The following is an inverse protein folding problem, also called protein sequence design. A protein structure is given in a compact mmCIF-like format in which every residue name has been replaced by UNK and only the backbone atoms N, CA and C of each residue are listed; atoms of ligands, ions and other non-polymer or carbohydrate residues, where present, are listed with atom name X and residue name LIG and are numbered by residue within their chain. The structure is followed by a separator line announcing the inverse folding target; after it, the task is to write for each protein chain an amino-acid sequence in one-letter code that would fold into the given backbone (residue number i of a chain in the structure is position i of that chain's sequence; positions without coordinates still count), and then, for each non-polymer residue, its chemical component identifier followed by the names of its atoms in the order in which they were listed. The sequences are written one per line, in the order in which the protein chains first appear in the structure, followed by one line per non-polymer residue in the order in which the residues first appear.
data_IF_426679099038
#
_entry.id   IF_426679099038
#
_cell.length_a   1.000
_cell.length_b   1.000
_cell.length_c   1.000
_cell.angle_alpha   90.00
_cell.angle_beta   90.00
_cell.angle_gamma   90.00
#
_symmetry.space_group_name_H-M   'P 1'
#
loop_
_entity.id
_entity.type
_entity.pdbx_description
1 polymer ?
#
# COMPACT_ATOMS: atom_id res chain seq x y z
N UNK A 1 17.04 25.03 5.97
CA UNK A 1 15.25 24.74 5.99
C UNK A 1 15.21 23.59 5.62
N UNK A 2 14.78 22.45 6.01
CA UNK A 2 14.29 21.46 5.81
C UNK A 2 13.24 21.11 4.81
N UNK A 3 13.24 20.32 3.97
CA UNK A 3 12.41 20.46 2.90
C UNK A 3 10.87 19.86 3.27
N UNK A 4 9.76 20.14 3.33
CA UNK A 4 8.43 19.63 3.55
C UNK A 4 8.57 18.27 2.61
N UNK A 5 7.27 17.39 3.75
CA UNK A 5 7.00 16.19 2.55
C UNK A 5 6.61 16.65 1.51
N UNK A 6 5.47 17.05 1.56
CA UNK A 6 4.71 17.45 0.25
C UNK A 6 6.02 18.27 -0.98
N UNK A 7 6.82 19.09 -0.51
CA UNK A 7 8.01 19.77 -1.62
C UNK A 7 8.85 18.44 -2.37
N UNK A 8 8.98 17.76 -1.26
CA UNK A 8 9.87 16.43 -1.51
C UNK A 8 9.02 15.64 -2.47
N UNK A 9 8.19 15.10 -2.20
CA UNK A 9 7.12 14.49 -3.00
C UNK A 9 7.12 14.87 -4.45
N UNK A 10 6.91 16.07 -4.71
CA UNK A 10 6.45 16.99 -6.07
C UNK A 10 7.49 17.06 -7.24
N UNK A 11 8.55 17.21 -6.05
CA UNK A 11 10.06 17.21 -6.68
C UNK A 11 10.38 15.34 -6.94
N UNK A 12 10.35 14.77 -6.72
CA UNK A 12 10.15 13.40 -7.04
C UNK A 12 9.47 12.75 -8.00
N UNK A 13 8.01 13.23 -8.07
CA UNK A 13 7.32 12.61 -8.79
C UNK A 13 7.72 13.74 -10.21
N UNK A 14 7.96 14.88 -10.40
CA UNK A 14 8.18 15.60 -11.25
C UNK A 14 9.71 15.09 -12.13
N UNK A 15 10.47 14.07 -11.58
CA UNK A 15 12.04 13.64 -12.14
C UNK A 15 11.10 12.08 -12.77
N UNK A 16 10.36 11.39 -11.62
CA UNK A 16 9.76 10.48 -12.10
C UNK A 16 9.18 10.47 -13.54
N UNK A 17 8.12 11.25 -13.59
CA UNK A 17 7.81 11.64 -14.44
C UNK A 17 8.42 11.45 -15.79
N UNK A 18 9.13 12.35 -15.99
CA UNK A 18 10.07 12.72 -16.89
C UNK A 18 10.86 11.69 -17.17
N UNK A 19 11.30 10.70 -16.83
CA UNK A 19 12.25 9.57 -17.07
C UNK A 19 11.01 8.44 -17.30
N UNK A 20 9.66 8.80 -17.12
CA UNK A 20 8.70 7.41 -17.65
C UNK A 20 8.60 7.98 -18.87
N UNK A 21 8.11 8.96 -19.06
CA UNK A 21 7.76 9.76 -20.41
C UNK A 21 8.88 9.48 -21.42
N UNK A 22 10.32 9.81 -21.37
CA UNK A 22 11.55 9.60 -21.63
C UNK A 22 11.97 8.01 -22.15
N UNK A 23 11.76 7.35 -21.21
CA UNK A 23 12.27 5.57 -21.16
C UNK A 23 11.17 4.48 -22.11
N UNK A 24 9.81 4.80 -21.51
CA UNK A 24 8.69 4.13 -21.84
C UNK A 24 8.12 4.64 -23.13
N UNK A 25 8.37 5.81 -24.01
CA UNK A 25 8.14 6.40 -25.04
C UNK A 25 6.52 6.12 -25.76
N UNK A 26 6.61 5.59 -26.65
CA UNK A 26 5.17 5.16 -27.26
C UNK A 26 3.75 4.31 -26.76
N UNK A 27 4.55 3.41 -25.76
CA UNK A 27 3.72 2.27 -25.17
C UNK A 27 2.97 3.51 -23.94
N UNK A 28 3.90 4.38 -23.64
CA UNK A 28 3.42 5.04 -22.64
C UNK A 28 2.06 5.47 -22.11
N UNK A 29 1.09 5.25 -21.22
CA UNK A 29 -0.55 5.75 -21.46
C UNK A 29 -0.74 6.25 -20.37
N UNK A 30 0.11 6.11 -18.81
CA UNK A 30 -0.40 7.23 -18.52
C UNK A 30 0.67 6.38 -16.56
N UNK A 31 0.83 7.70 -15.62
CA UNK A 31 1.39 7.56 -14.48
C UNK A 31 0.55 8.04 -13.22
N UNK A 32 0.45 7.50 -12.61
CA UNK A 32 -0.06 8.04 -11.35
C UNK A 32 0.78 7.72 -10.50
N UNK A 33 0.89 8.27 -8.70
CA UNK A 33 1.50 8.11 -7.68
C UNK A 33 -0.13 8.14 -6.64
N UNK A 34 0.29 6.67 -5.90
CA UNK A 34 -0.53 6.52 -4.39
C UNK A 34 -0.17 6.64 -3.22
N UNK A 35 -0.74 6.19 -2.15
CA UNK A 35 -0.44 5.91 -1.01
C UNK A 35 -0.35 7.44 -0.20
N UNK A 36 0.72 7.07 0.62
CA UNK A 36 1.05 7.92 1.85
C UNK A 36 1.77 9.44 0.72
N UNK A 37 1.98 9.39 0.08
CA UNK A 37 2.86 10.87 -0.64
C UNK A 37 1.69 11.51 -0.95
N UNK A 38 0.25 11.09 -1.33
CA UNK A 38 -0.72 11.29 -1.87
C UNK A 38 -1.83 12.52 -0.58
N UNK A 39 -2.10 11.08 -0.01
CA UNK A 39 -3.08 11.26 1.49
C UNK A 39 -2.31 11.40 3.07
N UNK A 40 -1.11 11.89 2.46
CA UNK A 40 -0.48 12.21 4.00
C UNK A 40 -0.04 10.99 4.53
N UNK A 41 0.32 11.27 5.90
CA UNK A 41 -0.11 9.87 6.88
C UNK A 41 1.65 8.71 6.64
N UNK A 42 2.32 9.77 6.53
CA UNK A 42 4.11 9.25 6.01
C UNK A 42 5.01 8.75 7.16
N UNK A 43 5.61 7.95 7.15
CA UNK A 43 6.35 7.80 8.33
C UNK A 43 7.91 7.33 8.21
N UNK A 44 7.92 8.73 8.70
CA UNK A 44 9.84 8.33 8.16
C UNK A 44 10.54 7.18 8.36
N UNK A 45 10.86 7.04 7.12
CA UNK A 45 11.95 5.44 7.17
C UNK A 45 11.07 4.21 6.99
N UNK A 46 9.76 4.25 7.01
CA UNK A 46 8.72 3.22 6.43
C UNK A 46 8.10 3.53 5.24
N UNK A 47 7.92 4.94 5.12
CA UNK A 47 7.17 5.30 3.81
C UNK A 47 7.80 5.20 2.40
N UNK A 48 7.13 4.82 1.09
CA UNK A 48 7.51 5.26 0.19
C UNK A 48 6.85 5.96 -0.35
N UNK A 49 7.29 5.84 -1.94
CA UNK A 49 6.34 6.60 -2.80
C UNK A 49 6.24 5.79 -3.90
N UNK A 50 4.59 5.52 -3.88
CA UNK A 50 3.97 4.34 -4.28
C UNK A 50 3.93 5.02 -6.14
N UNK A 51 4.78 3.89 -7.31
CA UNK A 51 3.31 4.89 -8.72
C UNK A 51 2.67 3.64 -8.91
N UNK A 52 1.88 3.50 -10.29
CA UNK A 52 1.58 2.28 -10.98
C UNK A 52 1.65 3.44 -11.85
N UNK A 53 2.55 2.72 -13.35
CA UNK A 53 2.70 2.78 -14.57
C UNK A 53 1.67 2.11 -15.60
N UNK A 54 0.71 2.90 -16.32
CA UNK A 54 0.00 2.40 -17.42
C UNK A 54 0.60 2.39 -18.22
N UNK A 55 0.80 1.17 -19.50
CA UNK A 55 1.47 0.76 -20.63
C UNK A 55 0.40 0.19 -21.53
N UNK A 56 0.93 0.15 -22.84
CA UNK A 56 0.25 -0.88 -23.68
C UNK A 56 0.86 -1.97 -23.89
N UNK A 57 -0.01 -2.91 -24.18
CA UNK A 57 0.73 -4.12 -24.29
C UNK A 57 2.24 -4.65 -25.71
N UNK A 58 2.07 -3.93 -26.69
CA UNK A 58 2.94 -3.56 -27.62
C UNK A 58 4.16 -3.05 -26.92
N UNK A 59 4.72 -2.56 -25.47
CA UNK A 59 5.72 -2.46 -24.50
C UNK A 59 5.92 -3.41 -23.67
N UNK A 60 5.66 -4.65 -23.53
CA UNK A 60 5.75 -5.37 -22.97
C UNK A 60 5.92 -6.70 -23.56
N UNK A 61 6.53 -7.76 -23.07
CA UNK A 61 7.12 -8.99 -23.26
C UNK A 61 6.28 -10.22 -23.37
N UNK A 62 6.14 -11.24 -23.57
CA UNK A 62 5.07 -12.47 -23.43
C UNK A 62 5.11 -12.60 -22.16
N UNK A 63 5.48 -12.55 -21.13
CA UNK A 63 5.15 -12.41 -19.94
C UNK A 63 4.10 -11.42 -18.91
N UNK A 64 3.81 -10.45 -20.13
CA UNK A 64 3.15 -9.14 -19.34
C UNK A 64 4.17 -7.92 -18.78
N UNK A 65 5.76 -8.18 -19.10
CA UNK A 65 6.80 -7.61 -18.05
C UNK A 65 7.23 -6.48 -19.91
N UNK A 66 7.95 -5.18 -18.57
CA UNK A 66 8.82 -4.61 -19.95
C UNK A 66 9.95 -5.36 -19.68
N UNK A 67 10.41 -5.18 -21.48
CA UNK A 67 12.19 -5.26 -21.57
C UNK A 67 12.83 -5.19 -20.56
N UNK A 68 13.94 -6.20 -20.26
CA UNK A 68 15.32 -5.76 -19.81
C UNK A 68 15.60 -4.96 -20.03
N UNK A 69 16.09 -4.40 -21.13
CA UNK A 69 16.91 -3.65 -21.12
C UNK A 69 15.82 -2.29 -20.84
N UNK A 70 14.77 -1.97 -21.08
CA UNK A 70 13.94 -0.88 -20.49
C UNK A 70 13.82 -0.63 -19.26
N UNK A 71 14.16 -1.84 -18.53
CA UNK A 71 13.86 -1.85 -17.15
C UNK A 71 15.73 -1.28 -16.19
N UNK A 72 16.83 -1.98 -17.01
CA UNK A 72 17.63 -1.74 -16.81
C UNK A 72 18.12 0.21 -16.85
N UNK A 73 17.54 0.33 -18.33
CA UNK A 73 17.86 1.91 -18.46
C UNK A 73 16.94 3.04 -17.37
N UNK A 74 15.70 2.43 -16.85
CA UNK A 74 15.16 2.83 -15.74
C UNK A 74 15.48 2.96 -14.41
N UNK A 75 15.73 1.47 -14.26
CA UNK A 75 16.66 1.68 -12.86
C UNK A 75 17.94 3.14 -12.97
N UNK A 76 18.45 3.14 -13.63
CA UNK A 76 19.77 3.65 -14.00
C UNK A 76 19.28 5.56 -13.93
N UNK A 77 18.12 5.75 -14.25
CA UNK A 77 17.88 6.94 -14.13
C UNK A 77 17.21 7.44 -13.13
N UNK A 78 16.38 6.33 -12.54
CA UNK A 78 15.63 6.46 -11.49
C UNK A 78 16.84 6.45 -9.89
N UNK A 79 17.82 5.71 -10.21
CA UNK A 79 19.20 5.91 -9.01
C UNK A 79 19.52 7.36 -8.98
N UNK A 80 19.21 8.00 -10.14
CA UNK A 80 20.12 9.78 -9.77
C UNK A 80 18.68 10.44 -8.92
N UNK A 81 17.88 10.20 -8.50
CA UNK A 81 16.50 10.50 -7.77
C UNK A 81 17.23 10.72 -6.46
N UNK A 82 17.65 11.65 -5.47
CA UNK A 82 17.13 11.88 -4.34
C UNK A 82 15.97 11.58 -3.65
N UNK A 83 15.74 10.37 -2.95
CA UNK A 83 14.11 9.85 -2.29
C UNK A 83 14.01 10.74 -1.29
N UNK A 84 15.24 10.83 -0.71
CA UNK A 84 14.75 11.59 0.58
C UNK A 84 13.81 12.39 0.59
N UNK A 85 12.65 12.50 1.53
CA UNK A 85 13.10 11.42 3.10
C UNK A 85 12.01 10.24 2.87
N UNK A 86 11.78 9.73 1.74
CA UNK A 86 10.61 8.39 1.24
C UNK A 86 11.72 7.91 1.12
N UNK A 87 11.80 6.09 1.65
CA UNK A 87 12.53 4.97 1.58
C UNK A 87 12.95 4.68 0.12
N UNK A 88 11.77 4.51 -0.55
CA UNK A 88 12.19 4.18 -2.34
C UNK A 88 10.91 4.34 -3.13
N UNK A 89 11.27 4.39 -4.14
CA UNK A 89 10.52 4.29 -5.38
C UNK A 89 10.11 3.04 -5.47
N UNK A 90 8.82 2.47 -5.48
CA UNK A 90 7.91 1.36 -5.67
C UNK A 90 6.86 1.42 -6.89
N UNK A 91 7.25 0.60 -8.07
CA UNK A 91 6.32 0.58 -9.54
C UNK A 91 5.28 -0.81 -9.18
N UNK A 92 4.19 -0.54 -9.66
CA UNK A 92 3.81 -1.30 -10.15
C UNK A 92 2.86 -1.26 -11.71
N UNK A 93 3.63 -2.01 -12.82
CA UNK A 93 3.79 -1.68 -13.97
C UNK A 93 2.33 -2.64 -14.93
N UNK A 94 1.68 -2.21 -15.31
CA UNK A 94 0.05 -2.82 -15.41
C UNK A 94 -0.37 -2.46 -16.93
N UNK A 95 -1.06 -3.20 -17.74
CA UNK A 95 -1.42 -3.06 -18.79
C UNK A 95 -3.04 -3.43 -19.00
N UNK A 96 -3.79 -3.53 -20.20
CA UNK A 96 -5.19 -4.07 -20.03
C UNK A 96 -4.94 -5.63 -19.93
N UNK A 97 -4.10 -6.14 -20.44
CA UNK A 97 -4.40 -7.48 -20.50
C UNK A 97 -4.07 -7.95 -19.16
N UNK A 98 -2.72 -7.18 -18.13
CA UNK A 98 -2.04 -7.30 -16.94
C UNK A 98 -2.72 -7.15 -15.62
N UNK A 99 -3.75 -6.19 -15.80
CA UNK A 99 -4.44 -5.66 -15.01
C UNK A 99 -5.17 -6.73 -13.67
N UNK A 100 -4.35 -6.55 -12.82
CA UNK A 100 -5.14 -7.71 -11.39
C UNK A 100 -5.27 -6.75 -10.31
N UNK A 101 -5.49 -5.64 -10.39
CA UNK A 101 -5.45 -4.71 -9.40
C UNK A 101 -7.06 -3.85 -9.29
N UNK A 102 -7.69 -3.34 -7.99
CA UNK A 102 -8.83 -2.67 -8.52
C UNK A 102 -8.51 -1.36 -8.88
N UNK A 103 -9.54 -0.71 -9.70
CA UNK A 103 -9.18 0.56 -10.48
C UNK A 103 -9.09 1.40 -9.63
N UNK A 104 -7.78 2.78 -9.85
CA UNK A 104 -7.44 4.01 -8.93
C UNK A 104 -8.97 4.29 -7.84
N UNK A 105 -8.71 4.04 -6.55
CA UNK A 105 -9.84 4.68 -5.94
C UNK A 105 -9.65 6.24 -5.82
N UNK A 106 -11.03 7.17 -6.15
CA UNK A 106 -11.47 8.07 -6.15
C UNK A 106 -10.36 8.80 -4.90
N UNK A 107 -10.08 10.55 -4.86
CA UNK A 107 -9.07 10.92 -3.95
C UNK A 107 -7.82 10.58 -3.45
N UNK A 108 -7.67 9.10 -3.86
CA UNK A 108 -6.11 8.28 -3.09
C UNK A 108 -4.63 8.48 -3.62
N UNK A 109 -5.22 9.22 -4.99
CA UNK A 109 -3.88 8.84 -5.93
C UNK A 109 -4.05 10.16 -6.69
N UNK A 110 -2.88 10.86 -7.47
CA UNK A 110 -2.78 11.73 -7.98
C UNK A 110 -1.90 11.63 -9.64
N UNK A 111 -2.74 11.88 -10.80
CA UNK A 111 -2.37 11.45 -12.15
C UNK A 111 -1.36 12.58 -12.62
N UNK A 112 -0.08 11.91 -13.17
CA UNK A 112 1.03 12.76 -12.80
C UNK A 112 1.38 13.40 -14.72
N UNK A 113 1.26 12.39 -15.49
CA UNK A 113 0.76 12.24 -16.64
C UNK A 113 0.10 11.26 -17.55
N UNK A 114 -0.22 11.64 -18.73
CA UNK A 114 -1.04 10.39 -19.36
C UNK A 114 -2.94 10.76 -19.03
N UNK A 115 -3.25 9.50 -19.03
CA UNK A 115 -4.31 9.00 -18.70
C UNK A 115 -4.49 7.87 -17.91
N UNK A 116 -5.65 7.53 -16.91
CA UNK A 116 -6.21 6.13 -16.21
C UNK A 116 -6.16 4.92 -17.32
N UNK A 117 -5.96 4.13 -17.26
CA UNK A 117 -6.15 3.04 -17.60
C UNK A 117 -7.88 2.62 -17.59
N UNK A 118 -8.31 2.78 -16.63
CA UNK A 118 -9.98 2.39 -16.36
C UNK A 118 -10.63 3.17 -15.21
N UNK A 119 -11.69 3.72 -15.65
CA UNK A 119 -12.37 4.55 -14.90
C UNK A 119 -12.05 4.22 -13.34
N UNK A 120 -12.10 5.28 -12.73
CA UNK A 120 -12.30 4.90 -10.80
C UNK A 120 -12.92 4.18 -10.41
N UNK A 121 -12.38 3.55 -8.98
CA UNK A 121 -13.34 2.16 -8.68
C UNK A 121 -14.40 2.88 -8.00
N UNK A 122 -15.36 2.07 -8.41
CA UNK A 122 -17.02 2.48 -7.16
C UNK A 122 -16.88 2.27 -6.11
N UNK A 123 -17.49 2.68 -5.49
CA UNK A 123 -17.55 2.38 -3.58
C UNK A 123 -18.12 0.92 -3.50
N UNK A 124 -19.04 -0.01 -4.37
CA UNK A 124 -19.57 -1.28 -4.72
C UNK A 124 -18.24 -2.11 -4.43
N UNK A 125 -17.32 -1.86 -6.15
CA UNK A 125 -16.33 -2.81 -6.16
C UNK A 125 -15.19 -2.41 -5.45
N UNK A 126 -14.97 -1.25 -4.59
CA UNK A 126 -14.20 -1.55 -3.19
C UNK A 126 -14.24 -2.26 -2.13
N UNK A 127 -15.84 -2.53 -1.67
CA UNK A 127 -16.27 -3.17 -0.72
C UNK A 127 -16.26 -4.40 -1.44
N UNK A 128 -16.67 -4.84 -2.24
CA UNK A 128 -16.16 -6.44 -2.81
C UNK A 128 -15.25 -6.85 -2.73
N UNK A 129 -14.03 -6.00 -3.46
CA UNK A 129 -12.69 -6.38 -3.03
C UNK A 129 -12.04 -6.71 -1.41
N UNK A 130 -12.72 -5.66 -0.86
CA UNK A 130 -12.69 -5.54 0.79
C UNK A 130 -12.72 -6.98 1.22
N UNK A 131 -14.45 -7.64 1.01
CA UNK A 131 -14.76 -8.57 1.52
C UNK A 131 -14.10 -10.01 0.81
N UNK A 132 -13.91 -9.76 -0.32
CA UNK A 132 -13.20 -11.17 -1.23
C UNK A 132 -11.59 -11.50 -0.61
N UNK A 133 -11.25 -9.88 -0.17
CA UNK A 133 -9.62 -10.29 0.39
C UNK A 133 -9.94 -10.33 2.02
N UNK A 134 -10.81 -10.29 2.74
CA UNK A 134 -10.85 -10.79 4.38
C UNK A 134 -11.31 -12.32 3.89
N UNK A 135 -11.83 -12.47 3.04
CA UNK A 135 -12.09 -14.08 3.13
C UNK A 135 -10.78 -14.72 2.58
N UNK A 136 -10.02 -13.98 1.62
CA UNK A 136 -8.74 -14.87 1.38
C UNK A 136 -7.45 -14.76 2.52
N UNK A 137 -7.85 -13.77 3.84
CA UNK A 137 -6.90 -13.52 4.74
C UNK A 137 -6.72 -15.23 5.37
N UNK A 138 -5.19 -15.34 5.15
CA UNK A 138 -4.76 -16.32 5.74
C UNK A 138 -3.19 -15.98 6.41
N UNK A 139 -3.08 -15.67 7.56
CA UNK A 139 -1.90 -14.82 8.45
C UNK A 139 -0.74 -15.60 8.24
N UNK A 140 -0.80 -16.49 7.92
CA UNK A 140 0.38 -17.75 7.94
C UNK A 140 0.82 -17.18 6.22
N UNK A 141 0.36 -17.44 5.74
CA UNK A 141 0.54 -17.04 4.32
C UNK A 141 0.68 -15.30 3.96
N UNK A 142 0.45 -14.50 4.34
CA UNK A 142 0.65 -13.12 4.15
C UNK A 142 1.64 -12.65 5.30
N UNK A 143 2.61 -13.40 6.00
CA UNK A 143 3.53 -13.10 6.40
C UNK A 143 4.11 -14.77 6.71
N UNK A 144 5.31 -15.20 6.20
CA UNK A 144 5.63 -16.28 6.30
C UNK A 144 6.73 -16.48 7.79
N UNK A 145 6.76 -16.69 8.96
CA UNK A 145 7.51 -16.91 10.10
C UNK A 145 8.37 -17.33 9.63
N UNK A 146 8.98 -18.27 9.17
CA UNK A 146 10.31 -18.83 8.76
C UNK A 146 11.28 -17.72 8.40
N UNK A 147 10.70 -16.74 7.41
CA UNK A 147 11.64 -15.59 7.71
C UNK A 147 12.48 -15.36 8.11
N UNK A 148 11.96 -14.89 9.51
CA UNK A 148 12.75 -14.63 10.69
C UNK A 148 13.90 -15.68 11.13
N UNK A 149 14.19 -16.94 10.57
CA UNK A 149 15.07 -17.69 10.72
C UNK A 149 16.17 -17.58 9.80
N UNK A 150 16.31 -16.47 8.98
CA UNK A 150 17.41 -16.03 7.93
C UNK A 150 18.16 -14.65 8.67
N UNK A 151 19.43 -15.02 8.75
CA UNK A 151 20.46 -13.64 8.95
C UNK A 151 21.07 -12.97 7.70
N UNK A 152 21.44 -11.77 8.27
CA UNK A 152 22.72 -11.13 7.47
C UNK A 152 22.17 -10.13 6.85
N UNK A 153 23.12 -8.84 6.54
CA UNK A 153 22.58 -7.39 5.67
C UNK A 153 21.11 -7.14 6.67
N UNK A 154 19.99 -6.42 5.76
CA UNK A 154 19.19 -5.87 6.03
C UNK A 154 17.98 -6.31 6.17
N UNK A 155 17.89 -7.78 6.99
CA UNK A 155 16.93 -8.84 6.10
C UNK A 155 15.88 -8.32 7.74
N UNK A 156 15.79 -7.97 8.75
CA UNK A 156 14.58 -7.21 10.13
C UNK A 156 14.30 -6.66 9.58
N UNK A 157 15.02 -5.71 8.91
CA UNK A 157 14.03 -4.07 8.00
C UNK A 157 13.46 -4.85 7.31
N UNK A 158 14.04 -5.57 6.04
CA UNK A 158 12.71 -6.16 5.37
C UNK A 158 11.77 -6.69 5.53
N UNK A 159 11.43 -7.81 6.83
CA UNK A 159 10.65 -8.15 7.53
C UNK A 159 9.77 -6.96 7.95
N UNK A 160 10.03 -6.76 8.97
CA UNK A 160 9.03 -5.33 9.86
C UNK A 160 8.51 -4.30 8.32
N UNK A 161 8.99 -4.16 7.12
CA UNK A 161 8.54 -3.71 6.01
C UNK A 161 7.66 -4.44 5.73
N UNK A 162 7.81 -5.67 5.39
CA UNK A 162 6.81 -6.72 4.88
C UNK A 162 5.59 -6.51 5.67
N UNK A 163 5.47 -6.53 6.79
CA UNK A 163 4.77 -6.81 8.06
C UNK A 163 3.64 -5.27 7.60
N UNK A 164 4.56 -4.05 7.62
CA UNK A 164 3.70 -2.71 6.99
C UNK A 164 3.23 -2.98 5.57
N UNK A 165 3.65 -3.87 4.78
CA UNK A 165 2.93 -3.53 3.62
C UNK A 165 1.77 -5.04 3.65
N UNK A 166 1.54 -5.54 4.67
CA UNK A 166 0.47 -6.53 4.71
C UNK A 166 -0.54 -5.91 5.70
N UNK A 167 0.01 -5.81 6.73
CA UNK A 167 -1.33 -5.10 8.00
C UNK A 167 -1.82 -3.55 7.26
N UNK A 168 -1.41 -2.93 6.85
CA UNK A 168 -2.60 -1.57 6.44
C UNK A 168 -3.53 -2.12 5.34
N UNK A 169 -2.80 -2.48 4.09
CA UNK A 169 -4.09 -3.10 3.57
C UNK A 169 -5.45 -3.61 4.27
N UNK A 170 -5.58 -4.53 5.47
CA UNK A 170 -5.92 -5.40 6.06
C UNK A 170 -6.77 -4.41 7.13
N UNK A 171 -6.20 -3.21 7.16
CA UNK A 171 -7.07 -2.79 8.21
C UNK A 171 -8.04 -1.25 7.59
N UNK A 172 -7.54 -0.77 6.62
CA UNK A 172 -8.77 -0.42 5.72
C UNK A 172 -9.89 -1.34 4.98
N UNK A 173 -9.52 -2.47 4.54
CA UNK A 173 -10.43 -3.24 3.96
C UNK A 173 -10.86 -3.57 5.13
N UNK A 174 -10.76 -4.01 6.54
CA UNK A 174 -12.16 -4.39 7.53
C UNK A 174 -12.64 -3.13 7.90
N UNK A 175 -12.07 -1.90 7.99
CA UNK A 175 -13.22 -0.39 8.05
C UNK A 175 -13.58 -0.43 6.95
N UNK A 176 -13.72 -0.62 5.33
CA UNK A 176 -14.61 -0.64 4.03
C UNK A 176 -15.66 -1.58 5.02
N UNK A 177 -15.25 -2.96 4.94
CA UNK A 177 -16.45 -3.42 5.19
C UNK A 177 -17.62 -2.89 6.22
N UNK A 178 -16.65 -2.69 7.80
CA UNK A 178 -17.68 -2.14 9.17
C UNK A 178 -18.37 -0.99 8.36
N UNK A 179 -17.83 0.20 7.47
CA UNK A 179 -18.37 1.19 7.38
C UNK A 179 -19.38 1.64 5.91
N UNK A 180 -19.18 0.88 5.07
CA UNK A 180 -19.55 0.08 3.88
C UNK A 180 -19.49 1.60 3.04
N UNK A 181 -18.70 2.31 2.95
CA UNK A 181 -18.06 3.57 2.26
C UNK A 181 -16.09 3.31 2.25
N UNK A 182 -15.85 2.89 1.25
CA UNK A 182 -14.57 2.16 0.69
C UNK A 182 -13.85 3.84 0.49
N UNK A 183 -14.65 4.81 -0.28
CA UNK A 183 -13.99 5.71 -0.81
C UNK A 183 -13.46 6.26 0.35
N UNK A 184 -14.36 7.20 1.08
CA UNK A 184 -14.30 7.41 2.22
C UNK A 184 -12.52 6.92 3.11
N UNK A 185 -12.97 5.64 3.43
CA UNK A 185 -12.12 5.04 4.44
C UNK A 185 -10.76 5.11 3.95
N UNK A 186 -10.54 4.21 2.36
CA UNK A 186 -9.16 4.32 1.81
C UNK A 186 -8.52 5.96 1.57
N UNK A 187 -9.64 7.06 1.71
CA UNK A 187 -8.63 8.34 1.90
C UNK A 187 -8.26 8.69 3.50
N UNK A 188 -8.39 7.69 4.34
CA UNK A 188 -7.92 8.04 5.86
C UNK A 188 -6.12 8.18 5.40
N UNK A 189 -5.25 8.81 6.35
CA UNK A 189 -4.12 8.65 7.08
C UNK A 189 -4.16 7.48 7.66
N UNK A 190 -3.12 6.66 8.11
CA UNK A 190 -3.32 5.42 9.26
C UNK A 190 -3.55 5.33 10.34
N UNK A 191 -2.89 7.11 10.75
CA UNK A 191 -3.81 7.29 12.36
C UNK A 191 -4.80 7.49 12.29
N UNK A 192 -5.44 8.09 11.53
CA UNK A 192 -7.40 8.13 11.46
C UNK A 192 -8.10 6.68 11.45
N UNK A 193 -7.02 6.29 10.51
CA UNK A 193 -7.83 4.84 10.23
C UNK A 193 -7.93 3.86 11.73
N UNK A 194 -6.40 3.74 12.17
CA UNK A 194 -6.25 2.85 13.61
C UNK A 194 -7.45 3.57 14.76
N UNK A 195 -7.63 4.53 14.53
CA UNK A 195 -8.30 6.11 15.39
C UNK A 195 -9.64 5.21 15.11
N UNK A 196 -9.95 5.41 13.61
CA UNK A 196 -11.80 4.97 13.81
C UNK A 196 -11.83 3.22 13.97
N UNK A 197 -10.65 2.45 13.70
CA UNK A 197 -11.29 0.86 14.13
C UNK A 197 -11.03 0.89 15.64
N UNK A 198 -10.95 1.89 16.63
CA UNK A 198 -10.55 1.56 17.90
C UNK A 198 -11.72 1.79 18.24
N UNK A 199 -12.74 1.57 17.51
CA UNK A 199 -14.67 1.09 18.32
C UNK A 199 -14.30 0.18 18.10
N UNK A 200 -14.10 -0.88 17.20
CA UNK A 200 -14.12 -2.50 17.22
C UNK A 200 -13.06 -2.99 18.43
N UNK A 201 -13.94 -3.35 19.59
CA UNK A 201 -13.15 -4.26 21.07
C UNK A 201 -12.01 -5.06 20.30
N UNK A 202 -12.76 -6.37 19.71
CA UNK A 202 -11.65 -6.88 19.42
C UNK A 202 -10.43 -7.09 18.54
N UNK A 203 -10.78 -5.65 17.51
CA UNK A 203 -9.42 -5.84 16.76
C UNK A 203 -8.75 -4.40 17.06
N UNK A 204 -9.57 -3.33 17.41
CA UNK A 204 -8.95 -2.08 18.15
C UNK A 204 -7.67 -1.71 18.51
N UNK A 205 -7.58 -2.26 19.57
CA UNK A 205 -6.35 -2.33 20.13
C UNK A 205 -5.23 -2.87 19.78
N UNK A 206 -5.41 -3.98 19.03
CA UNK A 206 -4.31 -4.48 18.05
C UNK A 206 -3.83 -4.31 16.82
N UNK A 207 -4.48 -3.34 16.34
CA UNK A 207 -4.09 -1.88 15.57
C UNK A 207 -3.62 -0.67 15.69
N UNK A 208 -3.55 -0.59 17.42
CA UNK A 208 -3.30 0.25 18.24
C UNK A 208 -1.67 0.43 18.50
N UNK A 209 -1.55 -0.83 19.01
CA UNK A 209 -0.40 -1.85 19.44
C UNK A 209 0.61 -1.63 18.22
N UNK A 210 0.01 -1.93 16.90
CA UNK A 210 1.13 -2.26 15.32
C UNK A 210 1.69 -0.95 15.31
N UNK A 211 0.09 0.16 15.39
CA UNK A 211 1.43 1.50 14.94
C UNK A 211 2.13 2.00 15.70
N UNK A 212 1.69 1.46 17.33
CA UNK A 212 2.90 2.13 18.52
C UNK A 212 4.04 1.71 18.17
N UNK A 213 4.65 0.71 17.43
CA UNK A 213 5.19 -0.14 16.99
C UNK A 213 6.24 0.46 15.91
N UNK A 214 5.15 0.54 15.28
CA UNK A 214 5.98 1.14 13.59
C UNK A 214 6.51 2.13 14.34
N UNK A 215 5.81 3.27 14.97
CA UNK A 215 6.39 4.26 15.54
C UNK A 215 7.58 4.37 16.38
N UNK A 216 7.88 3.69 17.04
CA UNK A 216 8.91 3.20 17.73
C UNK A 216 10.03 2.43 17.10
N UNK A 217 9.82 1.90 16.36
CA UNK A 217 10.79 1.23 15.30
C UNK A 217 11.66 2.17 14.53
N UNK A 218 10.70 2.66 13.47
CA UNK A 218 10.89 3.95 12.88
C UNK A 218 11.12 5.42 13.33
N UNK A 219 11.84 6.22 12.72
CA UNK A 219 13.17 6.47 11.39
C UNK A 219 13.74 5.66 11.62
N UNK A 220 14.67 5.02 12.93
CA UNK A 220 16.03 4.70 13.46
C UNK A 220 16.50 3.47 12.59
N UNK A 221 15.26 2.28 12.60
CA UNK A 221 15.61 1.63 12.41
C UNK A 221 16.86 0.25 12.81
N UNK A 222 16.99 0.57 14.54
CA UNK A 222 18.22 0.24 14.94
C UNK A 222 18.07 -0.47 15.97
N UNK A 223 17.04 -1.20 16.06
CA UNK A 223 16.76 -2.32 17.02
C UNK A 223 15.81 -3.53 16.48
N UNK A 224 16.47 -4.57 16.25
CA UNK A 224 16.00 -6.05 15.94
C UNK A 224 14.90 -6.40 17.11
N UNK A 225 15.36 -5.39 18.52
CA UNK A 225 13.63 -6.67 19.57
C UNK A 225 12.85 -5.31 19.16
N UNK A 226 12.57 -4.51 18.82
CA UNK A 226 11.93 -2.99 17.76
C UNK A 226 11.09 -3.84 16.66
N UNK A 227 12.02 -4.09 15.94
CA UNK A 227 11.64 -5.04 14.50
C UNK A 227 10.98 -6.27 15.01
N UNK A 228 11.18 -6.80 15.62
CA UNK A 228 10.51 -8.72 15.86
C UNK A 228 8.99 -7.93 16.91
N UNK A 229 8.97 -7.19 17.64
CA UNK A 229 7.89 -6.59 18.48
C UNK A 229 6.40 -6.09 17.34
N UNK A 230 7.15 -5.41 16.65
CA UNK A 230 6.34 -4.81 15.12
C UNK A 230 5.83 -5.77 14.36
N UNK A 231 6.39 -7.01 14.04
CA UNK A 231 6.01 -8.23 13.23
C UNK A 231 5.30 -8.53 14.20
N UNK A 232 5.28 -8.86 15.44
CA UNK A 232 4.77 -9.75 16.56
C UNK A 232 3.65 -9.22 16.72
N UNK A 233 2.81 -8.07 16.96
CA UNK A 233 1.93 -7.09 16.87
C UNK A 233 1.38 -7.13 15.64
N UNK A 234 1.71 -7.36 14.32
CA UNK A 234 1.67 -7.18 13.04
C UNK A 234 0.93 -8.58 12.82
N UNK A 235 1.30 -9.62 13.16
CA UNK A 235 1.03 -11.18 13.30
C UNK A 235 -0.61 -11.28 14.38
N UNK A 236 -0.56 -10.40 15.21
CA UNK A 236 -1.26 -10.36 16.61
C UNK A 236 -2.74 -9.87 15.81
N UNK A 237 -2.68 -8.84 14.96
CA UNK A 237 -3.23 -7.94 14.59
C UNK A 237 -4.24 -8.29 13.55
N UNK A 238 -3.74 -9.58 12.25
CA UNK A 238 -3.53 -10.16 11.26
C UNK A 238 -4.50 -11.07 11.72
N UNK A 239 -4.15 -12.06 12.35
CA UNK A 239 -4.60 -13.39 13.38
C UNK A 239 -6.74 -12.84 14.25
N UNK A 240 -6.43 -11.29 15.15
CA UNK A 240 -7.46 -10.73 15.47
C UNK A 240 -8.39 -10.86 14.18
N UNK A 241 -8.49 -9.81 13.17
CA UNK A 241 -8.86 -9.91 12.13
C UNK A 241 -9.53 -10.56 11.41
N UNK A 242 -8.78 -12.13 11.13
CA UNK A 242 -8.90 -13.31 10.80
C UNK A 242 -10.33 -13.93 11.62
N UNK A 243 -10.27 -14.10 13.05
CA UNK A 243 -11.36 -14.61 14.21
C UNK A 243 -12.73 -13.32 13.90
N UNK A 244 -12.61 -12.22 14.31
CA UNK A 244 -13.22 -11.29 13.77
C UNK A 244 -14.24 -11.33 12.88
N UNK A 245 -13.55 -11.51 11.41
CA UNK A 245 -14.44 -11.64 10.07
C UNK A 245 -15.11 -12.86 10.33
N UNK A 246 -14.66 -13.90 10.66
CA UNK A 246 -14.91 -15.36 10.63
C UNK A 246 -16.31 -15.59 11.60
N UNK A 247 -16.56 -14.65 12.55
CA UNK A 247 -17.30 -14.83 13.47
C UNK A 247 -18.44 -13.38 12.56
N UNK A 248 -18.07 -12.46 12.52
CA UNK A 248 -18.89 -11.20 12.31
C UNK A 248 -19.28 -11.47 10.69
N UNK A 249 -18.71 -11.83 9.69
CA UNK A 249 -19.08 -11.09 8.34
C UNK A 249 -20.75 -11.92 7.78
N UNK A 250 -21.31 -12.74 8.15
CA UNK A 250 -22.82 -12.68 7.81
C UNK A 250 -23.10 -11.26 8.23
N UNK A 251 -22.98 -10.87 9.30
CA UNK A 251 -23.77 -9.83 10.27
C UNK A 251 -23.31 -8.27 9.37
N UNK A 252 -22.20 -8.51 9.26
CA UNK A 252 -21.41 -7.23 8.35
C UNK A 252 -22.13 -6.91 7.04
N UNK A 253 -22.27 -8.09 6.39
CA UNK A 253 -22.89 -8.55 4.60
C UNK A 253 -24.11 -8.16 4.25
N UNK A 254 -25.03 -8.52 5.64
CA UNK A 254 -26.74 -8.39 5.90
C UNK A 254 -27.18 -7.62 6.60
N UNK A 255 -26.38 -6.26 6.67
CA UNK A 255 -26.74 -4.61 7.72
C UNK A 255 -27.81 -4.33 6.99
N UNK A 256 -29.20 -5.07 7.16
CA UNK A 256 -30.56 -4.47 6.90
C UNK A 256 -30.49 -2.70 7.03
N UNK A 257 -30.83 -2.11 6.03
CA UNK A 257 -30.25 -0.62 6.51
C UNK A 257 -31.82 -0.17 7.62
N UNK A 258 -31.20 -0.34 8.54
CA UNK A 258 -32.05 0.23 9.59
C UNK A 258 -31.85 1.64 10.22
N UNK A 259 -32.40 2.63 9.10
CA UNK A 259 -32.35 3.81 9.19
C UNK A 259 -33.64 3.84 9.18
N UNK A 260 -34.03 3.93 10.72
CA UNK A 260 -35.66 5.39 10.50
C UNK A 260 -34.70 6.30 11.26
#
# INVERSE_FOLDING_TARGET
MEESIQAAAERINLAVRDIMLHHVKSSFRGLIVQGSAVKGGFIAGSSDIDYVLYVDETGLNESGALPIETCINLHQALSEINVHPFRYIQFSVISPKTNKYLPPIPGSYQLLAGQLLEPEATNDQIFQDAVASLNRLQPEAAFHPHQLLDHGEDRIERCARLMCTVVWPVVFQLLTVIHQDGIRIWNLKKQEAVSLLSNEVEVGGMAANFLSSVQSYYPQEQSPEKALRLIEEGFAFLNATKRFWSTHCTRLLFREDTTN
#
